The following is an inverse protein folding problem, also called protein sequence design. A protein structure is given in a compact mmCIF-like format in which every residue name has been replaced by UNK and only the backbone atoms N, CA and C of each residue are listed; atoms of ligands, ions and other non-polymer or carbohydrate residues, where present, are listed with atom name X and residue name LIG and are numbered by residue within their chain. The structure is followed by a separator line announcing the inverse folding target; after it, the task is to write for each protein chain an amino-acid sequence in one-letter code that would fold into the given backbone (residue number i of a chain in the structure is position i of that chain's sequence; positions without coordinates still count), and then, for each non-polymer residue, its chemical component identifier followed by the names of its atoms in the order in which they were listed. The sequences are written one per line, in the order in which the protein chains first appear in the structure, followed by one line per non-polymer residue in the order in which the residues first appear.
data_IF_949755832904
#
_entry.id   IF_949755832904
#
_cell.length_a   1.000
_cell.length_b   1.000
_cell.length_c   1.000
_cell.angle_alpha   90.00
_cell.angle_beta   90.00
_cell.angle_gamma   90.00
#
_symmetry.space_group_name_H-M   'P 1'
#
loop_
_entity.id
_entity.type
_entity.pdbx_description
1 polymer ?
#
# COMPACT_ATOMS: atom_id res chain seq x y z
N UNK A 1 20.88 -20.87 2.03
CA UNK A 1 19.75 -19.88 2.87
C UNK A 1 18.29 -20.01 1.40
N UNK A 2 18.97 -19.31 0.61
CA UNK A 2 18.50 -19.10 -0.54
C UNK A 2 17.34 -20.25 -1.27
N UNK A 3 17.99 -21.75 -1.48
CA UNK A 3 17.54 -22.37 -2.03
C UNK A 3 16.16 -23.05 -1.21
N UNK A 4 16.54 -23.14 0.17
CA UNK A 4 16.29 -23.82 1.26
C UNK A 4 14.60 -23.00 1.80
N UNK A 5 15.04 -21.55 1.72
CA UNK A 5 13.61 -20.62 1.59
C UNK A 5 12.79 -20.76 0.75
N UNK A 6 13.33 -20.72 -0.88
CA UNK A 6 12.18 -21.40 -2.05
C UNK A 6 11.85 -22.61 -1.71
N UNK A 7 12.31 -23.60 -1.31
CA UNK A 7 11.73 -25.06 -1.23
C UNK A 7 10.27 -24.99 -0.04
N UNK A 8 10.69 -24.02 1.10
CA UNK A 8 10.17 -23.89 2.31
C UNK A 8 8.40 -22.78 2.01
N UNK A 9 8.83 -21.79 1.12
CA UNK A 9 7.76 -21.16 0.57
C UNK A 9 7.03 -21.40 -0.13
N UNK A 10 7.74 -22.68 -1.04
CA UNK A 10 6.35 -23.30 -1.55
C UNK A 10 5.52 -24.52 -1.74
N UNK A 11 6.18 -24.95 -1.04
CA UNK A 11 5.33 -26.43 0.12
C UNK A 11 4.42 -26.46 0.76
N UNK A 12 4.29 -25.02 1.09
CA UNK A 12 3.05 -24.38 1.95
C UNK A 12 2.15 -23.64 1.32
N UNK A 13 1.25 -23.98 1.04
CA UNK A 13 0.23 -23.13 0.53
C UNK A 13 0.19 -21.40 1.11
N UNK A 14 -0.12 -21.51 2.32
CA UNK A 14 -0.21 -20.28 3.08
C UNK A 14 0.66 -19.51 2.52
N UNK A 15 2.24 -19.65 2.70
CA UNK A 15 3.33 -19.23 2.35
C UNK A 15 3.63 -18.64 1.09
N UNK A 16 3.39 -19.64 -0.36
CA UNK A 16 3.15 -19.36 -1.24
C UNK A 16 1.90 -18.44 -1.98
N UNK A 17 1.02 -18.36 -1.14
CA UNK A 17 -0.07 -17.49 -1.43
C UNK A 17 0.77 -16.40 -0.86
N UNK A 18 1.46 -15.84 0.29
CA UNK A 18 2.11 -14.77 0.76
C UNK A 18 2.95 -14.39 -0.29
N UNK A 19 3.91 -15.33 -0.61
CA UNK A 19 4.90 -14.67 -1.84
C UNK A 19 4.26 -13.97 -2.46
N UNK A 20 3.30 -15.09 -3.49
CA UNK A 20 2.88 -14.35 -4.68
C UNK A 20 2.31 -12.85 -4.06
N UNK A 21 1.61 -12.49 -3.54
CA UNK A 21 1.04 -11.07 -2.57
C UNK A 21 2.39 -10.44 -2.50
N UNK A 22 3.57 -10.53 -2.47
CA UNK A 22 4.84 -9.88 -2.34
C UNK A 22 5.06 -9.76 -3.33
N UNK A 23 4.80 -10.15 -4.88
CA UNK A 23 5.47 -10.31 -5.91
C UNK A 23 4.70 -10.16 -6.81
N UNK A 24 3.12 -9.42 -6.24
CA UNK A 24 2.31 -8.58 -7.09
C UNK A 24 2.18 -7.13 -6.67
N UNK A 25 2.75 -6.94 -5.35
CA UNK A 25 3.52 -5.90 -5.04
C UNK A 25 4.56 -5.03 -5.33
N UNK A 26 5.24 -5.94 -5.42
CA UNK A 26 6.89 -5.55 -6.06
C UNK A 26 7.15 -6.19 -7.42
N UNK A 27 6.43 -5.66 -8.12
CA UNK A 27 6.04 -6.71 -9.77
C UNK A 27 7.10 -6.00 -10.69
N UNK A 28 7.91 -4.97 -10.26
CA UNK A 28 9.12 -4.41 -10.76
C UNK A 28 10.22 -5.04 -10.19
N UNK A 29 10.62 -6.03 -9.22
CA UNK A 29 11.41 -6.18 -9.04
C UNK A 29 11.55 -7.99 -9.10
N UNK A 30 12.71 -8.44 -9.15
CA UNK A 30 12.99 -9.86 -9.71
C UNK A 30 12.49 -10.95 -8.58
N UNK A 31 12.16 -12.10 -9.23
CA UNK A 31 11.37 -13.17 -7.85
C UNK A 31 12.31 -13.08 -6.81
N UNK A 32 13.82 -13.13 -6.85
CA UNK A 32 14.95 -13.59 -6.62
C UNK A 32 14.55 -12.47 -5.00
N UNK A 33 14.54 -11.06 -5.14
CA UNK A 33 14.09 -10.09 -4.36
C UNK A 33 13.31 -10.31 -3.80
N UNK A 34 12.01 -10.60 -4.36
CA UNK A 34 10.84 -10.57 -3.83
C UNK A 34 11.24 -12.06 -2.75
N UNK A 35 11.40 -13.16 -3.17
CA UNK A 35 11.84 -13.84 -1.76
C UNK A 35 12.75 -13.59 -0.73
N UNK A 36 13.57 -13.08 -1.06
CA UNK A 36 14.64 -11.92 0.12
C UNK A 36 13.36 -11.29 1.14
N UNK A 37 12.37 -10.36 0.42
CA UNK A 37 11.94 -9.39 1.21
C UNK A 37 10.65 -10.05 2.04
N UNK A 38 10.15 -10.77 1.19
CA UNK A 38 9.21 -11.68 2.18
C UNK A 38 9.26 -12.57 3.17
N UNK A 39 10.86 -13.40 3.31
CA UNK A 39 11.23 -14.42 4.30
C UNK A 39 12.05 -13.11 5.61
N UNK A 40 12.04 -11.98 4.98
CA UNK A 40 12.64 -10.83 6.11
C UNK A 40 11.52 -9.88 6.68
N UNK A 41 10.51 -9.81 5.88
CA UNK A 41 9.04 -8.95 6.32
C UNK A 41 7.98 -9.36 5.42
N UNK A 42 7.27 -10.48 5.37
CA UNK A 42 6.15 -10.58 4.73
C UNK A 42 5.57 -9.68 4.76
N UNK A 43 4.81 -8.68 5.85
CA UNK A 43 4.23 -7.79 6.16
C UNK A 43 4.25 -6.12 5.28
N UNK A 44 5.20 -6.41 4.78
CA UNK A 44 5.73 -5.27 3.89
C UNK A 44 4.53 -4.77 3.27
N UNK A 45 4.60 -3.22 2.85
CA UNK A 45 3.79 -2.23 1.98
C UNK A 45 4.22 -1.58 1.46
N UNK A 46 5.36 -0.58 1.32
CA UNK A 46 5.76 0.39 0.63
C UNK A 46 6.74 0.23 0.85
N UNK A 47 7.72 0.01 0.00
CA UNK A 47 9.39 -0.38 -0.03
C UNK A 47 10.25 0.58 -0.75
N UNK A 48 11.40 1.58 -0.14
CA UNK A 48 11.67 1.97 -0.79
C UNK A 48 13.00 1.96 -0.03
N UNK A 49 14.80 2.61 -0.87
CA UNK A 49 15.67 2.78 0.15
C UNK A 49 15.79 3.66 1.00
N UNK A 50 16.50 3.97 1.74
CA UNK A 50 16.76 5.60 2.83
C UNK A 50 16.61 6.53 1.59
N UNK A 51 17.57 6.61 0.98
CA UNK A 51 17.17 7.55 -0.28
C UNK A 51 16.81 7.66 -1.24
N UNK A 52 15.77 6.55 -1.06
CA UNK A 52 14.60 7.03 -1.99
C UNK A 52 13.48 7.72 -1.60
N UNK A 53 13.50 7.43 0.10
CA UNK A 53 12.41 8.04 1.01
C UNK A 53 12.99 9.42 1.22
N UNK A 54 13.93 9.71 1.41
CA UNK A 54 14.42 11.00 1.78
C UNK A 54 14.36 12.19 0.09
N UNK A 55 14.70 11.36 -1.02
CA UNK A 55 14.52 12.24 -1.61
C UNK A 55 13.85 12.55 -2.71
N UNK A 56 12.60 11.40 -2.84
CA UNK A 56 11.52 11.40 -3.73
C UNK A 56 10.08 11.82 -2.97
N UNK A 57 10.32 11.14 -1.64
CA UNK A 57 9.38 12.10 -0.72
C UNK A 57 9.78 13.08 0.49
N UNK A 58 10.96 13.21 0.69
CA UNK A 58 11.43 13.90 2.02
C UNK A 58 10.79 13.60 3.58
N UNK A 59 10.25 12.13 3.28
CA UNK A 59 10.40 11.45 4.58
C UNK A 59 11.67 10.27 5.00
N UNK A 60 11.68 10.54 6.05
CA UNK A 60 13.33 9.98 7.09
C UNK A 60 12.81 8.51 7.41
N UNK A 61 13.85 7.97 7.85
CA UNK A 61 13.84 6.52 8.97
C UNK A 61 13.99 7.24 10.29
N UNK A 62 12.91 6.41 11.17
CA UNK A 62 12.76 6.03 12.17
C UNK A 62 13.98 5.59 13.22
N UNK A 63 14.54 6.16 14.18
CA UNK A 63 15.85 5.51 14.77
C UNK A 63 15.31 4.04 14.96
N UNK A 64 16.54 3.01 14.71
CA UNK A 64 16.19 1.76 15.08
C UNK A 64 16.02 0.89 13.98
N UNK A 65 15.54 1.44 12.71
CA UNK A 65 14.22 0.89 11.83
C UNK A 65 15.47 -0.17 11.59
N UNK A 66 14.57 -1.13 11.19
CA UNK A 66 15.12 -2.16 10.40
C UNK A 66 15.34 -2.29 9.54
N UNK A 67 16.45 -2.48 8.41
CA UNK A 67 16.38 -2.57 6.93
C UNK A 67 16.41 -3.55 6.37
N UNK A 68 15.62 -4.02 5.31
CA UNK A 68 15.41 -5.75 4.61
C UNK A 68 16.46 -5.86 3.29
N UNK A 69 17.18 -6.51 4.09
CA UNK A 69 18.34 -6.89 3.04
C UNK A 69 18.38 -7.73 2.02
N UNK A 70 18.45 -7.09 0.75
CA UNK A 70 18.38 -7.68 -0.75
C UNK A 70 19.13 -7.33 -1.40
N UNK A 71 19.92 -8.79 -1.96
CA UNK A 71 20.93 -8.94 -2.86
C UNK A 71 20.39 -8.44 -4.39
N UNK A 72 21.25 -7.24 -4.62
CA UNK A 72 21.26 -6.67 -6.21
C UNK A 72 22.46 -7.64 -7.25
N UNK A 73 22.03 -8.36 -7.89
CA UNK A 73 22.99 -8.87 -8.96
C UNK A 73 22.92 -8.36 -10.50
N UNK A 74 22.33 -7.29 -10.51
CA UNK A 74 22.44 -6.44 -11.87
C UNK A 74 24.04 -5.98 -12.38
N UNK A 75 25.02 -5.71 -11.38
CA UNK A 75 26.14 -5.64 -11.69
C UNK A 75 26.95 -7.41 -11.32
N UNK A 76 28.53 -6.76 -12.13
CA UNK A 76 29.47 -8.29 -12.01
C UNK A 76 29.60 -8.01 -10.80
N UNK A 77 29.46 -7.41 -9.85
CA UNK A 77 29.53 -7.49 -8.47
C UNK A 77 28.29 -7.75 -7.91
N UNK A 78 28.04 -8.40 -7.06
CA UNK A 78 26.92 -8.44 -6.24
C UNK A 78 26.75 -7.21 -5.08
N UNK A 79 25.57 -6.55 -5.02
CA UNK A 79 25.94 -5.21 -3.94
C UNK A 79 24.43 -5.89 -2.92
N UNK A 80 24.66 -5.24 -1.43
CA UNK A 80 23.29 -5.74 -0.60
C UNK A 80 23.16 -3.98 -0.91
N UNK A 81 21.67 -4.02 -1.21
CA UNK A 81 20.88 -2.82 -1.00
C UNK A 81 19.71 -3.28 0.44
N UNK A 82 19.79 -2.20 0.72
CA UNK A 82 18.88 -2.32 2.04
C UNK A 82 17.57 -1.49 1.93
N UNK A 83 16.29 -1.94 2.08
CA UNK A 83 14.84 -1.46 2.09
C UNK A 83 14.35 -1.34 3.06
N UNK A 84 13.32 0.15 3.51
CA UNK A 84 12.88 0.08 4.10
C UNK A 84 10.95 0.10 4.10
N UNK A 85 10.14 -0.11 5.26
CA UNK A 85 8.81 -0.01 4.59
C UNK A 85 8.74 1.71 5.39
N UNK A 86 7.23 2.14 4.49
CA UNK A 86 6.70 2.97 4.70
C UNK A 86 6.34 3.05 6.48
N UNK A 87 6.19 2.76 6.89
CA UNK A 87 5.95 2.51 8.60
C UNK A 87 7.23 2.78 9.05
N UNK A 88 8.40 2.30 8.77
CA UNK A 88 9.31 2.80 9.16
C UNK A 88 9.94 4.29 8.69
N UNK A 89 8.80 4.89 8.38
CA UNK A 89 9.23 6.29 8.11
C UNK A 89 8.67 7.32 8.98
N UNK A 90 9.32 8.53 9.41
CA UNK A 90 8.48 9.47 9.44
C UNK A 90 8.45 10.94 8.77
N UNK A 91 7.60 11.72 8.79
CA UNK A 91 7.69 12.71 7.46
C UNK A 91 6.18 13.59 7.75
N UNK A 92 5.75 14.67 6.88
CA UNK A 92 4.93 15.64 6.31
C UNK A 92 3.93 14.99 5.49
N UNK A 93 2.71 15.02 5.73
CA UNK A 93 1.66 14.55 5.10
C UNK A 93 1.62 14.96 3.58
N UNK A 94 2.11 15.86 3.31
CA UNK A 94 2.80 16.03 1.81
C UNK A 94 4.01 14.72 1.69
N UNK A 95 4.55 14.47 2.30
CA UNK A 95 5.44 13.85 1.98
C UNK A 95 4.85 12.10 1.84
N UNK A 96 3.76 11.97 2.77
CA UNK A 96 3.01 10.79 2.65
C UNK A 96 2.06 10.83 1.52
N UNK A 97 1.59 11.86 0.94
CA UNK A 97 1.20 12.18 -0.32
C UNK A 97 2.09 11.66 -1.56
N UNK A 98 3.13 12.44 -1.40
CA UNK A 98 4.19 11.93 -2.62
C UNK A 98 4.83 10.07 -2.54
N UNK A 99 4.72 9.59 -1.40
CA UNK A 99 4.86 8.13 -1.01
C UNK A 99 3.67 7.53 -1.93
N UNK A 100 2.41 7.74 -1.96
CA UNK A 100 1.23 7.05 -2.08
C UNK A 100 1.31 7.61 -3.47
N UNK A 101 1.30 8.73 -4.12
CA UNK A 101 1.10 9.18 -5.88
C UNK A 101 2.42 8.14 -6.50
N UNK A 102 3.11 7.57 -5.78
CA UNK A 102 4.78 6.85 -6.44
C UNK A 102 4.00 5.20 -6.52
N UNK A 103 2.83 4.69 -5.48
CA UNK A 103 2.13 3.18 -6.04
C UNK A 103 1.41 3.51 -6.92
N UNK A 104 0.76 4.23 -7.04
CA UNK A 104 -0.27 4.36 -8.40
C UNK A 104 -1.29 5.64 -8.07
N UNK A 105 -1.43 6.45 -9.35
CA UNK A 105 -1.98 7.26 -9.73
C UNK A 105 -3.13 7.05 -10.65
N UNK A 106 -4.71 7.23 -10.56
CA UNK A 106 -5.48 7.65 -11.62
C UNK A 106 -4.84 8.33 -12.91
N UNK A 107 -4.74 8.17 -13.69
CA UNK A 107 -4.04 8.58 -15.12
C UNK A 107 -5.57 9.57 -15.73
N UNK A 108 -4.81 10.63 -16.24
CA UNK A 108 -5.73 11.75 -16.47
C UNK A 108 -7.18 11.73 -17.57
N UNK A 109 -6.29 10.55 -18.18
CA UNK A 109 -7.13 9.56 -19.68
C UNK A 109 -8.19 8.95 -19.48
N UNK A 110 -8.07 7.80 -17.96
CA UNK A 110 -9.18 7.35 -17.49
C UNK A 110 -10.16 8.11 -16.92
N UNK A 111 -10.13 9.92 -16.29
CA UNK A 111 -11.10 10.12 -15.45
C UNK A 111 -12.34 10.52 -15.89
N UNK A 112 -12.31 10.56 -17.28
CA UNK A 112 -13.97 11.16 -17.80
C UNK A 112 -14.94 9.57 -17.49
N UNK A 113 -14.03 8.81 -17.97
CA UNK A 113 -15.09 7.23 -18.05
C UNK A 113 -15.34 6.83 -16.89
N UNK A 114 -14.38 7.18 -15.81
CA UNK A 114 -14.88 6.79 -13.89
C UNK A 114 -16.20 7.78 -13.88
N UNK A 115 -15.75 8.56 -13.50
CA UNK A 115 -16.33 10.35 -13.39
C UNK A 115 -18.01 9.49 -14.16
N UNK A 116 -17.72 9.16 -15.41
CA UNK A 116 -19.26 8.63 -16.10
C UNK A 116 -19.64 7.97 -14.90
N UNK A 117 -19.09 6.45 -15.19
CA UNK A 117 -19.56 5.81 -13.99
C UNK A 117 -20.14 6.22 -13.01
N UNK A 118 -19.39 6.84 -11.92
CA UNK A 118 -20.08 7.61 -10.51
C UNK A 118 -21.43 8.25 -10.97
N UNK A 119 -21.44 8.80 -11.80
CA UNK A 119 -22.73 9.79 -11.78
C UNK A 119 -24.13 8.71 -12.49
N UNK A 120 -23.47 7.54 -13.25
CA UNK A 120 -24.70 6.84 -13.73
C UNK A 120 -24.99 5.33 -12.87
N UNK A 121 -24.34 5.12 -11.73
CA UNK A 121 -24.04 4.02 -10.75
C UNK A 121 -24.85 4.75 -10.30
N UNK A 122 -23.88 5.82 -9.33
CA UNK A 122 -24.55 6.31 -8.21
C UNK A 122 -25.03 7.37 -8.24
N UNK A 123 -26.16 8.46 -9.10
CA UNK A 123 -26.52 9.44 -9.49
C UNK A 123 -25.15 10.39 -8.47
N UNK A 124 -24.19 10.57 -8.64
CA UNK A 124 -23.02 11.68 -8.07
C UNK A 124 -23.42 12.75 -8.81
N UNK A 125 -22.77 13.87 -9.14
CA UNK A 125 -23.32 14.96 -10.23
C UNK A 125 -22.16 15.99 -9.62
N UNK A 126 -20.68 15.55 -8.61
CA UNK A 126 -19.75 16.37 -9.21
C UNK A 126 -18.66 16.18 -9.89
N UNK A 127 -17.88 17.48 -10.05
CA UNK A 127 -17.25 17.53 -11.66
C UNK A 127 -15.52 16.37 -11.03
N UNK A 128 -15.30 15.92 -10.29
CA UNK A 128 -14.09 15.13 -9.77
C UNK A 128 -14.64 14.35 -9.50
N UNK A 129 -13.67 13.28 -9.30
CA UNK A 129 -14.12 11.96 -8.52
C UNK A 129 -13.65 11.68 -7.12
N UNK A 130 -12.90 13.14 -6.21
CA UNK A 130 -12.73 12.86 -4.78
C UNK A 130 -14.11 13.26 -4.61
N UNK A 131 -14.40 14.28 -5.17
CA UNK A 131 -15.93 14.54 -4.72
C UNK A 131 -17.23 13.73 -4.57
N UNK A 132 -17.01 12.86 -5.69
CA UNK A 132 -18.22 11.95 -6.04
C UNK A 132 -17.96 11.01 -5.04
N UNK A 133 -17.02 9.94 -4.48
CA UNK A 133 -16.27 9.72 -3.43
C UNK A 133 -17.06 10.13 -2.17
N UNK A 134 -16.66 11.14 -2.11
CA UNK A 134 -17.47 12.43 -0.44
C UNK A 134 -18.68 11.63 -0.63
N UNK A 135 -19.47 11.96 -2.01
CA UNK A 135 -20.95 12.37 -1.92
C UNK A 135 -21.51 10.92 -1.74
N UNK A 136 -20.60 9.59 -2.43
CA UNK A 136 -21.02 8.11 -1.95
C UNK A 136 -20.99 8.25 -0.71
N UNK A 137 -20.17 8.54 0.01
CA UNK A 137 -19.76 8.05 1.74
C UNK A 137 -20.63 8.69 2.34
N UNK A 138 -21.21 10.02 1.90
CA UNK A 138 -22.04 10.81 2.70
C UNK A 138 -23.52 9.72 2.15
N UNK A 139 -24.03 9.80 1.08
CA UNK A 139 -25.12 8.96 0.89
C UNK A 139 -25.35 7.77 1.66
N UNK A 140 -23.91 6.60 2.18
CA UNK A 140 -23.82 5.66 2.46
C UNK A 140 -24.52 5.82 4.11
N UNK A 141 -23.53 6.93 4.68
CA UNK A 141 -23.57 6.84 5.65
C UNK A 141 -25.07 7.71 6.29
N UNK A 142 -25.97 7.80 5.46
CA UNK A 142 -27.82 8.25 5.84
C UNK A 142 -28.32 6.89 5.74
N UNK A 143 -27.85 6.77 5.05
CA UNK A 143 -28.64 5.20 4.91
C UNK A 143 -28.09 3.97 6.16
N UNK A 144 -27.09 3.93 6.47
CA UNK A 144 -27.02 3.23 7.73
C UNK A 144 -26.91 3.92 8.83
N UNK A 145 -27.11 5.42 8.74
CA UNK A 145 -27.64 5.80 10.74
C UNK A 145 -28.33 5.49 11.09
N UNK A 146 -29.22 5.65 10.79
CA UNK A 146 -30.49 5.26 11.12
C UNK A 146 -30.82 3.37 11.69
N UNK A 147 -30.34 2.80 10.94
CA UNK A 147 -30.09 1.16 11.24
C UNK A 147 -29.14 1.22 12.83
N UNK A 148 -27.75 1.88 12.41
CA UNK A 148 -26.67 2.51 13.95
C UNK A 148 -27.58 2.77 15.25
N UNK A 149 -28.40 4.23 14.98
CA UNK A 149 -28.94 4.71 16.08
C UNK A 149 -29.86 4.16 16.87
N UNK A 150 -30.87 2.88 15.94
CA UNK A 150 -31.75 2.55 16.20
C UNK A 150 -31.24 0.88 17.65
N UNK A 151 -29.92 0.80 17.79
CA UNK A 151 -28.79 0.10 18.16
C UNK A 151 -28.60 0.90 19.65
N UNK A 152 -28.02 2.11 19.50
CA UNK A 152 -27.73 2.99 20.00
C UNK A 152 -28.72 3.30 21.39
N UNK A 153 -28.92 2.72 22.85
CA UNK A 153 -30.01 3.19 23.76
C UNK A 153 -28.70 3.72 24.34
N UNK A 154 -29.66 5.36 24.71
CA UNK A 154 -29.37 5.84 25.92
C UNK A 154 -29.40 5.60 26.92
N UNK A 155 -28.32 5.86 27.85
CA UNK A 155 -28.20 5.32 29.27
C UNK A 155 -28.81 6.98 30.23
N UNK A 156 -30.01 6.81 30.23
CA UNK A 156 -30.63 8.05 31.31
C UNK A 156 -29.73 7.54 32.53
N UNK A 157 -29.22 8.61 32.77
CA UNK A 157 -28.62 8.61 34.09
C UNK A 157 -29.57 9.17 35.25
N UNK A 158 -30.21 8.56 35.33
CA UNK A 158 -31.46 9.13 36.89
C UNK A 158 -31.68 7.98 37.64
#
# INVERSE_FOLDING_TARGET
MYRQAVQALTRNRTEWMGLLSSVSKYYRMSFDKNVLIYVQRPDAGLLATKAGWERQTGRYLKAGSKGIGVVDMNNPKATLAYYFDLADTRGSYEGFRKAMGAVWSLERQYQPEILRRFHERFGTDSENTENCLCQLASMQADLFLEKYLSRVGVRDEG
#
